data_IF_818614625652
#
_entry.id   IF_818614625652
#
_cell.length_a   1.000
_cell.length_b   1.000
_cell.length_c   1.000
_cell.angle_alpha   90.00
_cell.angle_beta   90.00
_cell.angle_gamma   90.00
#
_symmetry.space_group_name_H-M   'P 1'
#
loop_
_entity.id
_entity.type
_entity.pdbx_description
1 polymer ?
#
# COMPACT_ATOMS: atom_id res chain seq x y z
N UNK A 1 -1.12 2.91 -27.95
CA UNK A 1 -1.37 3.80 -26.65
C UNK A 1 -1.93 4.74 -26.59
N UNK A 2 -2.45 5.24 -27.69
CA UNK A 2 -3.66 6.62 -27.94
C UNK A 2 -5.07 6.41 -27.70
N UNK A 3 -5.00 5.34 -27.65
CA UNK A 3 -6.61 4.48 -27.62
C UNK A 3 -6.73 4.61 -26.01
N UNK A 4 -5.63 4.03 -25.10
CA UNK A 4 -5.63 3.96 -23.37
C UNK A 4 -5.96 5.30 -23.05
N UNK A 5 -5.24 6.17 -23.54
CA UNK A 5 -5.82 7.65 -23.40
C UNK A 5 -7.50 8.05 -23.65
N UNK A 6 -7.43 8.34 -24.46
CA UNK A 6 -9.04 8.65 -24.88
C UNK A 6 -9.88 7.63 -23.88
N UNK A 7 -9.24 6.33 -23.80
CA UNK A 7 -10.47 5.45 -23.17
C UNK A 7 -10.37 6.10 -21.27
N UNK A 8 -9.46 6.44 -21.19
CA UNK A 8 -9.35 7.04 -19.35
C UNK A 8 -9.87 8.57 -19.60
N UNK A 9 -9.86 9.45 -20.70
CA UNK A 9 -10.48 10.38 -20.90
C UNK A 9 -12.35 9.95 -20.67
N UNK A 10 -12.42 9.72 -21.56
CA UNK A 10 -13.61 9.07 -21.66
C UNK A 10 -14.49 8.55 -20.07
N UNK A 11 -13.51 7.57 -19.63
CA UNK A 11 -13.88 7.04 -18.29
C UNK A 11 -14.08 8.24 -17.26
N UNK A 12 -13.50 8.83 -17.03
CA UNK A 12 -12.99 10.17 -16.08
C UNK A 12 -14.21 11.43 -16.46
N UNK A 13 -14.69 11.40 -17.70
CA UNK A 13 -15.72 12.11 -17.97
C UNK A 13 -17.00 11.73 -17.91
N UNK A 14 -17.47 10.10 -18.21
CA UNK A 14 -18.79 9.65 -17.51
C UNK A 14 -18.98 9.63 -16.34
N UNK A 15 -17.99 9.06 -15.54
CA UNK A 15 -17.55 9.13 -14.02
C UNK A 15 -17.96 10.70 -13.43
N UNK A 16 -17.42 11.64 -13.55
CA UNK A 16 -17.57 13.22 -13.53
C UNK A 16 -19.39 13.42 -13.44
N UNK A 17 -19.54 13.43 -15.12
CA UNK A 17 -20.96 13.54 -14.96
C UNK A 17 -21.74 12.30 -13.89
N UNK A 18 -21.77 11.20 -13.66
CA UNK A 18 -22.40 10.56 -12.85
C UNK A 18 -22.34 11.31 -11.10
N UNK A 19 -21.07 11.43 -11.20
CA UNK A 19 -20.84 11.91 -9.60
C UNK A 19 -21.95 13.19 -9.37
N UNK A 20 -21.91 14.23 -10.49
CA UNK A 20 -22.21 15.44 -10.03
C UNK A 20 -23.64 15.01 -10.11
N UNK A 21 -24.83 14.07 -10.56
CA UNK A 21 -25.86 14.17 -11.15
C UNK A 21 -26.44 13.34 -9.77
N UNK A 22 -25.87 12.48 -9.39
CA UNK A 22 -26.29 11.14 -8.23
C UNK A 22 -25.37 11.44 -6.47
N UNK A 23 -24.64 12.24 -6.64
CA UNK A 23 -24.26 12.64 -5.89
C UNK A 23 -24.41 13.42 -4.75
N UNK A 24 -25.33 13.88 -4.10
CA UNK A 24 -25.64 14.78 -3.24
C UNK A 24 -24.57 15.30 -2.30
N UNK A 25 -24.07 16.64 -2.49
CA UNK A 25 -23.28 17.47 -1.40
C UNK A 25 -22.89 17.10 0.24
N UNK A 26 -22.43 16.35 0.92
CA UNK A 26 -22.55 15.62 2.08
C UNK A 26 -21.30 16.98 3.05
N UNK A 27 -21.06 17.83 2.59
CA UNK A 27 -20.67 19.21 3.24
C UNK A 27 -21.33 19.66 3.82
N UNK A 28 -21.98 19.42 5.14
CA UNK A 28 -23.34 20.41 5.69
C UNK A 28 -22.64 21.92 6.45
N UNK A 29 -21.53 22.10 6.21
CA UNK A 29 -21.04 24.01 6.25
C UNK A 29 -19.81 24.18 5.47
N UNK A 30 -19.99 24.66 5.19
CA UNK A 30 -18.83 25.23 4.07
C UNK A 30 -17.66 26.32 4.95
N UNK A 31 -16.63 25.47 5.28
CA UNK A 31 -15.62 26.74 5.70
C UNK A 31 -14.51 27.13 4.72
N UNK A 32 -14.01 28.46 5.32
CA UNK A 32 -13.51 29.42 4.25
C UNK A 32 -12.09 28.47 4.56
N UNK A 33 -11.61 28.22 3.50
CA UNK A 33 -9.87 27.74 2.90
C UNK A 33 -9.30 28.62 4.01
N UNK A 34 -8.59 28.68 5.10
CA UNK A 34 -7.38 29.05 5.64
C UNK A 34 -5.93 28.61 5.46
N UNK A 35 -5.65 28.91 5.36
CA UNK A 35 -3.87 28.09 5.19
C UNK A 35 -3.46 28.32 6.68
N UNK A 36 -3.44 28.80 7.43
CA UNK A 36 -3.35 28.88 9.03
C UNK A 36 -4.46 27.25 9.84
N UNK A 37 -5.90 27.34 9.04
CA UNK A 37 -6.27 25.89 9.18
C UNK A 37 -5.89 24.85 8.99
N UNK A 38 -5.09 25.08 7.74
CA UNK A 38 -4.70 23.71 7.11
C UNK A 38 -3.35 23.18 7.82
N UNK A 39 -2.10 23.97 8.39
CA UNK A 39 -1.09 24.02 9.56
C UNK A 39 -1.96 23.70 10.39
N UNK A 40 -3.08 24.12 11.16
CA UNK A 40 -3.55 23.49 12.40
C UNK A 40 -4.00 21.97 12.35
N UNK A 41 -4.29 22.00 11.25
CA UNK A 41 -4.83 19.99 11.10
C UNK A 41 -3.69 19.25 11.03
N UNK A 42 -2.74 19.96 9.90
CA UNK A 42 -1.61 19.18 9.80
C UNK A 42 -0.76 18.96 10.79
N UNK A 43 -0.78 19.63 12.08
CA UNK A 43 -0.48 19.77 13.15
C UNK A 43 -0.83 18.38 14.28
N UNK A 44 -2.27 18.74 14.31
CA UNK A 44 -3.17 17.49 14.84
C UNK A 44 -2.62 16.03 14.19
N UNK A 45 -2.88 16.42 13.22
CA UNK A 45 -2.90 14.93 12.59
C UNK A 45 -1.24 14.36 13.07
N UNK A 46 -0.34 15.18 12.93
CA UNK A 46 1.35 14.90 13.04
C UNK A 46 1.59 14.73 15.02
N UNK A 47 0.29 15.46 15.62
CA UNK A 47 0.46 14.96 17.32
C UNK A 47 -0.08 13.42 18.03
N UNK A 48 -0.76 13.13 16.63
CA UNK A 48 -1.63 11.46 16.87
C UNK A 48 -0.50 10.33 16.51
N UNK A 49 0.50 10.27 17.47
CA UNK A 49 0.68 9.28 17.59
C UNK A 49 0.31 7.55 16.83
N UNK A 50 -0.55 7.29 17.47
CA UNK A 50 -1.41 6.09 16.49
C UNK A 50 -1.38 6.53 15.38
N UNK A 51 -2.16 7.63 14.81
CA UNK A 51 -2.34 7.77 12.82
C UNK A 51 -1.48 7.80 12.28
N UNK A 52 0.44 8.23 13.02
CA UNK A 52 1.30 8.20 12.82
C UNK A 52 1.81 6.81 12.17
N UNK A 53 1.68 5.93 13.59
CA UNK A 53 2.14 4.51 13.14
C UNK A 53 1.75 4.08 12.27
N UNK A 54 0.20 4.34 11.99
CA UNK A 54 -0.13 3.76 10.39
C UNK A 54 -0.09 4.30 9.55
N UNK A 55 0.17 5.47 9.26
CA UNK A 55 0.86 5.98 8.16
C UNK A 55 2.24 6.16 7.67
N UNK A 56 3.10 5.70 8.89
CA UNK A 56 4.43 5.10 8.29
C UNK A 56 4.38 3.66 8.10
N UNK A 57 3.24 2.61 8.49
CA UNK A 57 3.08 1.14 7.66
C UNK A 57 2.51 1.23 6.83
N UNK A 58 1.63 2.56 6.29
CA UNK A 58 1.03 2.57 4.91
C UNK A 58 1.98 2.93 4.05
N UNK A 59 2.87 3.60 4.50
CA UNK A 59 4.20 4.15 3.58
C UNK A 59 5.30 3.17 3.19
N UNK A 60 5.29 2.05 4.08
CA UNK A 60 6.32 1.09 3.62
C UNK A 60 5.87 -0.08 3.06
N UNK A 61 4.74 -0.46 3.42
CA UNK A 61 3.77 -1.20 2.55
C UNK A 61 3.64 -0.66 1.32
N UNK A 62 3.31 0.41 0.74
CA UNK A 62 3.34 1.08 -0.32
C UNK A 62 4.93 1.01 -1.21
N UNK A 63 5.66 1.45 -0.32
CA UNK A 63 6.95 1.16 -0.88
C UNK A 63 7.52 0.28 -1.18
N UNK A 64 7.31 -0.73 -0.67
CA UNK A 64 7.66 -1.92 -1.02
C UNK A 64 6.95 -2.66 -2.59
N UNK A 65 5.56 -2.04 -2.48
CA UNK A 65 4.94 -2.53 -3.83
C UNK A 65 5.47 -1.03 -5.33
N UNK A 66 5.63 -0.03 -5.34
CA UNK A 66 6.36 0.80 -5.62
C UNK A 66 7.44 -0.05 -5.91
N UNK A 67 8.45 -0.33 -5.21
CA UNK A 67 9.68 -0.90 -5.32
C UNK A 67 9.67 -2.24 -6.80
N UNK A 68 8.38 -3.03 -6.38
CA UNK A 68 8.37 -4.17 -7.34
C UNK A 68 7.54 -3.12 -8.39
N UNK A 69 7.25 -2.18 -8.85
CA UNK A 69 6.32 -1.76 -9.84
C UNK A 69 7.14 -0.91 -10.47
N UNK A 70 8.70 -0.29 -10.26
CA UNK A 70 9.45 0.02 -10.46
C UNK A 70 10.38 -0.62 -11.46
N UNK A 71 10.52 -1.74 -11.34
CA UNK A 71 11.72 -2.41 -11.62
C UNK A 71 11.02 -3.81 -12.12
N UNK A 72 9.86 -4.09 -12.19
CA UNK A 72 9.28 -5.37 -12.86
C UNK A 72 9.10 -5.69 -14.31
N UNK A 73 9.01 -4.24 -14.81
CA UNK A 73 9.07 -4.57 -16.22
C UNK A 73 10.84 -5.38 -17.14
N UNK A 74 11.68 -4.64 -16.34
CA UNK A 74 13.26 -4.95 -16.56
C UNK A 74 13.41 -5.81 -16.15
N UNK A 75 12.85 -6.67 -14.65
CA UNK A 75 13.22 -7.69 -14.28
C UNK A 75 12.52 -8.95 -15.33
N UNK A 76 11.26 -8.90 -15.34
CA UNK A 76 10.36 -9.89 -16.17
C UNK A 76 10.91 -10.37 -17.79
N UNK A 77 10.97 -8.76 -18.35
CA UNK A 77 11.86 -8.95 -19.61
C UNK A 77 13.40 -9.59 -19.79
N UNK A 78 14.22 -8.62 -18.65
CA UNK A 78 15.50 -8.97 -19.07
C UNK A 78 15.91 -10.30 -18.22
N UNK A 79 15.88 -10.70 -17.27
CA UNK A 79 15.93 -11.29 -16.12
C UNK A 79 15.38 -12.94 -16.50
N UNK A 80 13.99 -13.04 -16.48
CA UNK A 80 13.48 -13.71 -16.77
C UNK A 80 12.76 -14.11 -18.09
N UNK A 81 13.19 -13.44 -19.10
CA UNK A 81 12.71 -13.53 -20.61
C UNK A 81 11.61 -13.83 -20.89
N UNK A 82 10.25 -13.11 -20.13
CA UNK A 82 9.39 -13.30 -20.36
C UNK A 82 8.33 -12.67 -21.79
N UNK A 83 9.18 -11.72 -22.26
CA UNK A 83 8.74 -11.21 -23.24
C UNK A 83 7.51 -10.38 -23.46
N UNK A 84 6.75 -10.93 -24.70
CA UNK A 84 5.35 -10.51 -24.41
C UNK A 84 4.55 -10.54 -23.70
N UNK A 85 4.81 -12.12 -22.87
CA UNK A 85 3.81 -12.49 -21.68
C UNK A 85 3.80 -11.75 -20.46
N UNK A 86 4.50 -10.85 -20.06
CA UNK A 86 4.76 -9.80 -19.22
C UNK A 86 3.41 -8.98 -18.77
N UNK A 87 2.49 -8.70 -19.16
CA UNK A 87 1.00 -8.08 -19.15
C UNK A 87 0.54 -9.31 -18.45
N UNK A 88 0.56 -10.30 -18.49
CA UNK A 88 -0.79 -11.17 -18.51
C UNK A 88 -0.10 -11.91 -16.30
N UNK A 89 1.33 -11.57 -16.49
CA UNK A 89 1.79 -11.74 -15.11
C UNK A 89 1.66 -10.69 -14.27
N UNK A 90 1.41 -9.47 -14.71
CA UNK A 90 1.16 -8.31 -13.86
C UNK A 90 -0.04 -8.39 -14.17
N UNK A 91 -1.11 -8.31 -14.59
CA UNK A 91 -2.23 -8.46 -14.81
C UNK A 91 -2.89 -9.40 -13.38
N UNK A 92 -2.33 -10.75 -13.07
CA UNK A 92 -2.50 -11.59 -12.37
C UNK A 92 -2.09 -11.27 -10.91
N UNK A 93 -0.77 -10.73 -10.84
CA UNK A 93 -0.51 -10.17 -9.45
C UNK A 93 -1.24 -8.85 -9.13
N UNK A 94 -1.86 -8.09 -9.70
CA UNK A 94 -3.11 -6.62 -10.00
C UNK A 94 -4.00 -7.60 -9.43
N UNK A 95 -4.31 -8.74 -9.92
CA UNK A 95 -5.46 -9.31 -9.52
C UNK A 95 -5.88 -9.82 -8.22
N UNK A 96 -4.85 -10.25 -7.70
CA UNK A 96 -4.88 -11.06 -6.26
C UNK A 96 -4.93 -9.76 -5.21
N UNK A 97 -4.17 -8.48 -5.13
CA UNK A 97 -4.07 -7.46 -4.69
C UNK A 97 -5.88 -7.12 -4.55
N UNK A 98 -6.39 -7.14 -6.08
CA UNK A 98 -7.96 -6.49 -6.01
C UNK A 98 -8.78 -7.84 -5.18
N UNK A 99 -8.86 -8.73 -5.14
CA UNK A 99 -9.68 -9.97 -5.23
C UNK A 99 -9.21 -10.27 -3.15
N UNK A 100 -8.31 -9.75 -2.69
CA UNK A 100 -7.87 -9.92 -1.40
C UNK A 100 -8.17 -9.29 -0.46
N UNK A 101 -8.37 -7.63 -1.38
CA UNK A 101 -9.40 -6.68 -0.96
C UNK A 101 -10.91 -6.78 -0.95
N UNK A 102 -11.26 -7.63 -2.15
CA UNK A 102 -12.65 -7.75 -1.96
C UNK A 102 -13.04 -8.53 -0.67
N UNK A 103 -12.25 -9.70 -0.69
CA UNK A 103 -12.59 -10.66 0.75
C UNK A 103 -12.31 -9.54 1.75
N UNK A 104 -11.20 -8.55 1.82
CA UNK A 104 -11.06 -8.27 3.25
C UNK A 104 -12.52 -7.14 3.51
N UNK A 105 -13.02 -6.44 2.38
CA UNK A 105 -14.27 -6.14 2.62
C UNK A 105 -15.71 -6.97 3.05
N UNK A 106 -15.50 -8.01 3.12
CA UNK A 106 -16.34 -8.91 3.62
C UNK A 106 -16.27 -9.47 4.91
N UNK A 107 -15.13 -9.67 5.38
CA UNK A 107 -14.38 -10.20 6.50
C UNK A 107 -14.25 -9.03 7.57
N UNK A 108 -14.02 -7.63 7.24
CA UNK A 108 -13.15 -6.42 8.48
C UNK A 108 -14.56 -6.38 9.12
N UNK A 109 -15.79 -6.49 8.56
CA UNK A 109 -17.12 -5.77 9.63
C UNK A 109 -16.98 -7.34 10.81
N UNK A 110 -16.77 -8.30 10.78
CA UNK A 110 -16.81 -9.51 10.94
C UNK A 110 -15.30 -9.58 12.31
N UNK A 111 -14.33 -9.10 11.71
CA UNK A 111 -13.06 -9.68 12.79
C UNK A 111 -12.63 -8.29 13.06
N UNK A 112 -13.09 -7.06 12.74
CA UNK A 112 -12.15 -5.84 13.09
C UNK A 112 -10.84 -5.49 12.18
N UNK A 113 -10.75 -4.21 11.96
CA UNK A 113 -9.90 -3.74 10.61
C UNK A 113 -8.61 -3.90 11.88
N UNK A 114 -8.14 -3.47 12.98
CA UNK A 114 -7.27 -4.04 13.86
C UNK A 114 -6.39 -5.43 13.91
N UNK A 115 -7.69 -6.08 14.22
CA UNK A 115 -7.07 -7.68 14.16
C UNK A 115 -6.89 -7.75 12.95
N UNK A 116 -7.37 -7.54 11.61
CA UNK A 116 -7.26 -8.44 10.44
C UNK A 116 -5.78 -7.65 10.02
N UNK A 117 -5.27 -6.33 10.39
CA UNK A 117 -4.36 -5.74 9.74
C UNK A 117 -2.91 -6.47 10.17
N UNK A 118 -3.21 -6.90 11.99
CA UNK A 118 -2.17 -7.53 12.65
C UNK A 118 -2.01 -8.73 12.29
N UNK A 119 -3.03 -9.46 11.72
CA UNK A 119 -2.96 -10.90 11.19
C UNK A 119 -2.01 -11.02 10.09
N UNK A 120 -2.67 -10.11 9.17
CA UNK A 120 -1.91 -10.35 7.49
C UNK A 120 -0.43 -9.49 7.59
N UNK A 121 -0.55 -8.50 8.29
CA UNK A 121 0.99 -8.21 8.86
C UNK A 121 2.01 -9.33 9.22
N UNK A 122 1.76 -10.07 10.36
CA UNK A 122 2.52 -11.33 10.69
C UNK A 122 2.65 -12.51 9.67
N UNK A 123 1.58 -12.94 8.78
CA UNK A 123 2.20 -13.31 8.20
C UNK A 123 2.54 -12.81 6.56
N UNK A 124 2.30 -11.62 6.39
CA UNK A 124 3.51 -11.23 5.19
C UNK A 124 4.87 -10.97 6.00
N UNK A 125 5.03 -10.68 6.86
CA UNK A 125 6.45 -10.43 7.35
C UNK A 125 7.11 -12.40 7.61
N UNK A 126 6.32 -13.11 8.17
CA UNK A 126 6.38 -14.65 8.04
C UNK A 126 7.06 -14.72 6.44
N UNK A 127 6.30 -14.69 5.76
CA UNK A 127 5.79 -15.30 4.14
C UNK A 127 7.23 -14.89 3.62
N UNK A 128 7.85 -12.96 3.73
CA UNK A 128 8.80 -12.46 2.84
C UNK A 128 9.96 -12.96 3.79
N UNK A 129 10.27 -12.90 4.97
CA UNK A 129 11.60 -13.15 5.46
C UNK A 129 11.67 -15.07 5.20
N UNK A 130 10.89 -16.27 5.31
CA UNK A 130 11.03 -17.69 4.73
C UNK A 130 11.80 -16.83 3.65
N UNK A 131 11.39 -16.53 2.33
CA UNK A 131 11.30 -16.47 1.20
C UNK A 131 12.89 -15.73 0.79
N UNK A 132 13.40 -14.53 1.45
CA UNK A 132 14.89 -13.94 1.93
C UNK A 132 15.35 -14.93 2.45
N UNK A 133 14.95 -15.57 3.31
CA UNK A 133 16.09 -16.56 3.88
C UNK A 133 16.67 -17.81 2.89
N UNK A 134 15.60 -18.19 1.93
CA UNK A 134 15.70 -19.07 0.79
C UNK A 134 16.42 -18.87 -0.40
N UNK A 135 16.48 -17.51 -0.43
CA UNK A 135 17.19 -16.70 -1.28
C UNK A 135 18.59 -16.40 -0.80
N UNK A 136 19.01 -15.99 0.29
CA UNK A 136 20.22 -16.26 0.71
C UNK A 136 21.31 -17.55 0.59
N UNK A 137 20.15 -18.18 0.48
CA UNK A 137 21.18 -19.71 0.90
C UNK A 137 21.09 -20.88 -0.75
N UNK A 138 20.11 -20.28 -1.29
CA UNK A 138 19.94 -20.80 -2.91
C UNK A 138 20.40 -20.20 -4.01
N UNK A 139 20.38 -18.89 -4.07
CA UNK A 139 20.67 -18.25 -5.05
C UNK A 139 19.78 -18.63 -6.15
N UNK A 140 18.80 -19.10 -6.17
CA UNK A 140 18.07 -19.59 -7.72
C UNK A 140 16.64 -19.02 -8.24
N UNK A 141 16.70 -17.99 -8.63
CA UNK A 141 15.63 -17.44 -9.14
C UNK A 141 15.00 -18.04 -10.15
N UNK A 142 13.48 -18.35 -10.01
CA UNK A 142 12.79 -19.13 -10.64
C UNK A 142 11.81 -18.33 -11.28
N UNK A 143 11.03 -18.05 -12.08
CA UNK A 143 9.94 -17.68 -12.81
C UNK A 143 8.75 -17.46 -12.15
N UNK A 144 8.11 -18.86 -11.68
CA UNK A 144 7.36 -19.25 -11.36
C UNK A 144 7.20 -18.87 -9.68
N UNK A 145 8.30 -19.55 -8.96
CA UNK A 145 8.77 -18.47 -7.89
C UNK A 145 8.47 -17.81 -7.33
N UNK A 146 8.89 -16.80 -7.83
CA UNK A 146 9.07 -15.20 -7.83
C UNK A 146 7.56 -14.51 -7.94
N UNK A 147 6.84 -15.30 -8.74
CA UNK A 147 5.61 -14.50 -9.39
C UNK A 147 4.41 -15.01 -8.14
N UNK A 148 4.69 -16.33 -7.78
CA UNK A 148 4.18 -16.36 -6.89
C UNK A 148 4.35 -15.64 -4.97
N UNK A 149 5.55 -15.68 -5.08
CA UNK A 149 6.07 -14.89 -4.20
C UNK A 149 5.28 -13.54 -4.07
N UNK A 150 5.59 -12.77 -5.62
CA UNK A 150 5.08 -11.77 -5.46
C UNK A 150 3.36 -11.63 -5.13
N UNK A 151 2.77 -12.86 -5.77
CA UNK A 151 1.03 -12.79 -6.04
C UNK A 151 0.32 -12.74 -4.41
N UNK A 152 1.29 -13.55 -3.69
CA UNK A 152 1.04 -14.06 -2.24
C UNK A 152 0.98 -12.28 -1.22
N UNK A 153 2.34 -12.14 -1.46
CA UNK A 153 2.90 -10.99 -0.79
C UNK A 153 1.45 -9.59 -0.87
N UNK A 154 0.89 -9.68 -2.25
CA UNK A 154 0.50 -8.58 -2.57
C UNK A 154 -1.39 -8.88 -2.51
N UNK A 155 -1.20 -10.27 -1.97
CA UNK A 155 -2.62 -10.51 -1.34
C UNK A 155 -2.96 -10.22 0.02
N UNK A 156 -1.50 -10.20 0.93
CA UNK A 156 -1.84 -9.99 2.14
C UNK A 156 -1.78 -8.32 2.23
N UNK A 157 -1.62 -7.73 1.18
CA UNK A 157 -1.20 -6.13 0.96
C UNK A 157 -3.03 -5.76 0.74
N UNK A 158 -3.49 -6.90 0.18
CA UNK A 158 -5.17 -6.18 -0.01
C UNK A 158 -5.57 -6.39 1.50
N UNK A 159 -5.43 -7.23 2.68
CA UNK A 159 -6.31 -7.48 3.61
C UNK A 159 -5.63 -6.17 4.82
N UNK A 160 -4.41 -5.75 4.50
CA UNK A 160 -3.73 -4.82 5.04
C UNK A 160 -4.12 -3.12 5.09
N UNK A 161 -3.61 -2.77 3.60
CA UNK A 161 -3.80 -0.91 3.38
C UNK A 161 -5.19 -0.87 3.27
N UNK A 162 -6.15 -1.00 3.25
CA UNK A 162 -7.46 -0.62 3.69
C UNK A 162 -7.93 -0.50 4.56
N UNK A 163 -7.29 -1.60 5.57
CA UNK A 163 -7.50 -1.35 6.81
C UNK A 163 -6.74 -0.50 7.79
N UNK A 164 -5.28 -0.42 7.38
CA UNK A 164 -4.46 0.96 8.14
C UNK A 164 -4.85 2.54 7.30
N UNK A 165 -5.56 2.59 6.15
CA UNK A 165 -5.87 3.24 5.94
C UNK A 165 -7.05 3.77 6.76
N UNK A 166 -8.32 3.36 6.78
CA UNK A 166 -9.07 3.98 7.61
C UNK A 166 -9.27 3.71 8.98
N UNK A 167 -7.92 2.89 9.70
CA UNK A 167 -7.52 3.15 10.95
C UNK A 167 -6.71 4.82 11.20
N UNK A 168 -5.89 5.01 10.54
CA UNK A 168 -5.50 6.16 10.05
C UNK A 168 -6.43 7.47 10.16
N UNK A 169 -7.39 7.46 9.16
CA UNK A 169 -8.35 8.34 9.16
C UNK A 169 -9.42 8.37 10.36
N UNK A 170 -9.40 7.23 11.16
CA UNK A 170 -10.74 7.41 12.20
C UNK A 170 -10.62 8.59 13.36
N UNK A 171 -9.28 8.65 13.68
CA UNK A 171 -10.20 9.91 14.89
C UNK A 171 -9.93 10.91 14.65
N UNK A 172 -10.09 11.57 13.06
CA UNK A 172 -10.09 12.35 12.15
C UNK A 172 -11.59 12.81 11.69
N UNK A 173 -12.35 12.05 12.36
CA UNK A 173 -13.92 11.88 11.33
C UNK A 173 -14.23 13.42 11.13
N UNK A 174 -14.22 14.85 12.07
CA UNK A 174 -14.37 15.97 11.94
C UNK A 174 -13.69 17.08 10.95
N UNK A 175 -12.37 16.12 10.37
CA UNK A 175 -11.48 16.84 9.62
C UNK A 175 -11.40 15.61 8.45
N UNK A 176 -11.84 14.82 7.94
CA UNK A 176 -11.70 13.50 7.21
C UNK A 176 -10.99 13.57 5.92
N UNK A 177 -11.41 14.71 5.22
CA UNK A 177 -10.90 15.30 4.01
C UNK A 177 -9.55 16.04 4.18
N UNK A 178 -9.24 16.81 5.17
CA UNK A 178 -7.70 16.85 5.37
C UNK A 178 -7.24 15.86 6.01
N UNK A 179 -7.66 15.06 6.27
CA UNK A 179 -6.82 14.18 7.30
C UNK A 179 -6.52 13.16 6.32
N UNK A 180 -7.72 12.43 5.35
CA UNK A 180 -6.86 11.98 3.80
C UNK A 180 -6.03 12.33 2.97
N UNK A 181 -6.07 13.26 2.59
CA UNK A 181 -5.00 13.95 2.06
C UNK A 181 -3.38 13.98 2.94
N UNK A 182 -3.17 14.66 4.11
CA UNK A 182 -2.29 13.82 4.53
C UNK A 182 -1.47 12.53 5.18
N UNK A 183 -2.81 11.85 4.90
CA UNK A 183 -2.65 10.43 5.18
C UNK A 183 -1.23 10.20 3.78
N UNK A 184 -2.13 10.36 3.10
CA UNK A 184 -1.72 10.12 1.64
C UNK A 184 -0.43 10.49 1.35
N UNK A 185 -0.33 11.72 1.38
CA UNK A 185 0.57 12.84 0.98
C UNK A 185 1.57 12.28 1.50
N UNK A 186 2.09 11.95 3.11
CA UNK A 186 3.10 11.89 3.94
C UNK A 186 3.20 10.07 3.77
N UNK A 187 1.94 9.21 3.40
CA UNK A 187 2.77 7.75 3.13
C UNK A 187 3.00 7.69 1.80
N UNK A 188 2.58 8.13 0.74
CA UNK A 188 3.70 8.80 -0.52
C UNK A 188 4.95 8.79 -0.70
N UNK A 189 4.71 9.98 0.42
CA UNK A 189 6.60 10.27 0.29
C UNK A 189 7.19 9.31 1.16
N UNK A 190 6.86 8.63 2.11
CA UNK A 190 7.55 7.88 2.79
C UNK A 190 7.68 6.41 1.64
N UNK A 191 6.64 6.39 1.21
CA UNK A 191 7.09 5.12 -0.39
C UNK A 191 8.18 5.74 -1.28
N UNK A 192 7.89 6.80 -1.52
CA UNK A 192 8.96 7.13 -3.00
C UNK A 192 10.35 7.51 -2.11
N UNK A 193 10.57 8.00 -0.87
CA UNK A 193 11.76 7.41 0.09
C UNK A 193 12.21 6.11 -0.31
N UNK A 194 11.77 4.68 0.10
CA UNK A 194 11.44 3.76 0.24
C UNK A 194 12.18 2.57 -1.09
N UNK A 195 10.98 2.98 -2.04
CA UNK A 195 11.12 2.78 -3.42
C UNK A 195 12.27 3.32 -3.98
N UNK A 196 12.66 4.62 -4.54
CA UNK A 196 13.45 5.51 -4.97
C UNK A 196 15.31 4.83 -4.35
N UNK A 197 15.48 4.96 -2.75
CA UNK A 197 16.41 3.96 -2.52
C UNK A 197 16.72 2.77 -3.06
N UNK A 198 15.67 1.87 -2.85
CA UNK A 198 15.59 0.42 -3.27
C UNK A 198 16.15 0.34 -4.06
N UNK A 199 15.41 1.27 -5.29
CA UNK A 199 15.89 1.01 -6.85
C UNK A 199 17.03 1.37 -7.54
N UNK A 200 17.95 1.92 -6.53
CA UNK A 200 19.19 2.34 -6.81
C UNK A 200 20.12 1.17 -6.63
N UNK A 201 19.79 0.05 -6.00
CA UNK A 201 20.75 -1.30 -5.57
C UNK A 201 19.91 -1.99 -6.42
N UNK A 202 19.63 -1.82 -7.23
CA UNK A 202 18.69 -2.86 -8.88
C UNK A 202 20.09 -3.29 -9.52
N UNK A 203 20.14 -4.23 -9.42
CA UNK A 203 21.64 -5.57 -10.08
C UNK A 203 21.20 -5.92 -11.44
N UNK A 204 19.45 -6.31 -11.38
CA UNK A 204 19.11 -6.77 -12.72
C UNK A 204 17.95 -8.05 -11.49
N UNK A 205 18.46 -8.51 -10.93
CA UNK A 205 18.10 -9.50 -9.84
C UNK A 205 17.02 -9.20 -8.88
N UNK A 206 15.78 -10.69 -8.95
CA UNK A 206 14.31 -10.08 -7.88
C UNK A 206 15.54 -9.80 -6.52
N UNK A 207 16.00 -9.90 -6.16
CA UNK A 207 16.70 -9.77 -4.95
C UNK A 207 16.37 -8.60 -4.13
N UNK A 208 16.77 -7.50 -4.44
CA UNK A 208 16.31 -5.88 -4.34
C UNK A 208 15.01 -5.81 -3.62
N UNK A 209 13.83 -6.83 -4.67
CA UNK A 209 12.16 -6.72 -4.52
C UNK A 209 12.29 -7.61 -3.15
N UNK A 210 12.64 -8.51 -2.79
CA UNK A 210 12.64 -9.86 -2.19
C UNK A 210 13.18 -8.89 -0.36
N UNK A 211 14.62 -8.21 -0.66
CA UNK A 211 14.47 -7.80 0.67
C UNK A 211 14.12 -6.52 0.82
N UNK A 212 13.29 -5.58 0.17
CA UNK A 212 13.16 -4.52 0.53
C UNK A 212 11.34 -4.49 1.11
N UNK A 213 10.77 -5.96 0.08
CA UNK A 213 9.20 -6.09 0.78
C UNK A 213 9.49 -7.10 2.61
N UNK A 214 10.83 -7.88 2.44
CA UNK A 214 11.28 -8.19 4.33
C UNK A 214 11.05 -7.28 5.04
N UNK A 215 11.96 -6.05 4.64
CA UNK A 215 12.28 -5.41 5.62
C UNK A 215 11.08 -4.13 5.77
N UNK A 216 10.14 -3.76 4.49
CA UNK A 216 9.21 -3.20 4.90
C UNK A 216 8.13 -3.91 5.89
N UNK A 217 8.11 -5.16 5.75
CA UNK A 217 6.96 -6.17 6.36
C UNK A 217 7.16 -6.18 8.06
N UNK A 218 8.72 -6.52 8.03
CA UNK A 218 9.12 -6.61 9.37
C UNK A 218 8.79 -5.25 10.21
N UNK A 219 9.43 -4.47 9.27
CA UNK A 219 9.20 -3.10 10.31
C UNK A 219 7.73 -2.74 10.45
N UNK A 220 6.73 -2.87 9.81
CA UNK A 220 5.05 -3.21 9.36
C UNK A 220 4.84 -3.99 10.52
N UNK A 221 4.98 -4.52 10.55
CA UNK A 221 4.57 -5.77 12.06
C UNK A 221 5.49 -5.22 13.38
N UNK A 222 6.16 -5.24 13.58
CA UNK A 222 6.59 -4.46 14.48
C UNK A 222 5.96 -3.31 15.36
N UNK A 223 6.34 -2.16 14.59
CA UNK A 223 5.02 -0.48 14.49
C UNK A 223 3.64 -1.36 14.82
N UNK A 224 2.84 -1.83 14.52
CA UNK A 224 2.00 -2.18 14.49
C UNK A 224 1.64 -3.25 16.09
N UNK A 225 2.42 -3.77 16.44
CA UNK A 225 2.75 -4.64 17.87
C UNK A 225 3.23 -3.76 19.23
N UNK A 226 4.22 -2.93 18.79
CA UNK A 226 4.54 -1.95 20.03
C UNK A 226 3.72 -0.95 20.21
N UNK A 227 2.80 -0.65 19.36
CA UNK A 227 1.33 0.23 19.74
C UNK A 227 0.75 -0.54 20.74
N UNK A 228 0.67 -1.55 21.26
CA UNK A 228 -0.16 -2.14 22.59
C UNK A 228 0.61 -1.43 23.62
N UNK A 229 2.01 -1.13 23.62
CA UNK A 229 2.57 -0.81 24.69
C UNK A 229 2.36 1.07 25.19
N UNK A 230 2.00 1.69 24.19
CA UNK A 230 1.91 3.22 24.49
C UNK A 230 -0.01 3.43 24.66
N UNK A 231 -0.94 2.21 24.18
CA UNK A 231 -2.05 2.57 24.48
C UNK A 231 -2.45 1.85 26.19
N UNK A 232 -0.84 1.47 26.74
CA UNK A 232 -1.34 1.21 28.54
C UNK A 232 -0.65 2.15 29.14
N UNK A 233 -0.39 3.54 28.85
CA UNK A 233 0.28 4.17 29.34
C UNK A 233 -0.62 5.79 29.21
N UNK A 234 -1.42 5.29 28.56
CA UNK A 234 -2.78 6.15 28.71
C UNK A 234 -3.74 6.44 29.25
#
# INVERSE_FOLDING_TARGET
WKYIIVFFILFSFITTCFLLVNVEETLQEKKPISFLAIIKHFKEILSNLTSLIYIVCLGLLLGGLLTFINICQPLYFNYFDVGSRFPLYFALIASMLGLSSYLNSRYVGRFGAVKLAKIFALLLMIWTSINLLYQINYFSFNLAWFSIFIMISFSFFGFIFGNLNALAINPFGHIAGYASSVIGALSTFIALVVSGSASTFFDGTPIVVIFTLSICSISTFFLLFTKKLFEKNE
#
